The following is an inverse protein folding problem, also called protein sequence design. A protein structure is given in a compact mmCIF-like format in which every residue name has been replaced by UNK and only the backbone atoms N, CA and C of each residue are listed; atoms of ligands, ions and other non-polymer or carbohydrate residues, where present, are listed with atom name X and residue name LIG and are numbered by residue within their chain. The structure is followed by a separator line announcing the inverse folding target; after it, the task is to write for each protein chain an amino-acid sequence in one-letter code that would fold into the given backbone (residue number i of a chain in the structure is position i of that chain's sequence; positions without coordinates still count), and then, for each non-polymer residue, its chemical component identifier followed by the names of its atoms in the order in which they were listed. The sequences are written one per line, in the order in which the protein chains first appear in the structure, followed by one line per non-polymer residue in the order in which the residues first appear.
data_IF_236261298067
#
_entry.id   IF_236261298067
#
_cell.length_a   1.000
_cell.length_b   1.000
_cell.length_c   1.000
_cell.angle_alpha   90.00
_cell.angle_beta   90.00
_cell.angle_gamma   90.00
#
_symmetry.space_group_name_H-M   'P 1'
#
loop_
_entity.id
_entity.type
_entity.pdbx_description
1 polymer ?
#
# COMPACT_ATOMS: atom_id res chain seq x y z
N UNK A 1 47.04 -24.23 -9.01
CA UNK A 1 47.29 -23.20 -7.59
C UNK A 1 45.55 -22.49 -7.72
N UNK A 2 44.37 -22.69 -8.12
CA UNK A 2 43.29 -21.81 -7.74
C UNK A 2 42.70 -21.84 -6.32
N UNK A 3 42.47 -20.74 -6.02
CA UNK A 3 41.78 -20.91 -4.84
C UNK A 3 40.34 -20.44 -4.54
N UNK A 4 39.96 -21.00 -4.27
CA UNK A 4 38.14 -21.48 -4.22
C UNK A 4 37.91 -19.71 -2.91
N UNK A 5 37.63 -19.12 -3.56
CA UNK A 5 36.50 -17.73 -2.91
C UNK A 5 35.54 -18.27 -2.65
N UNK A 6 35.36 -18.37 -1.04
CA UNK A 6 33.52 -18.57 -0.48
C UNK A 6 32.73 -17.43 -0.40
N UNK A 7 32.06 -17.23 -1.49
CA UNK A 7 31.08 -16.40 -1.12
C UNK A 7 29.81 -16.99 0.60
N UNK A 8 30.43 -15.81 1.47
CA UNK A 8 29.48 -15.89 2.58
C UNK A 8 28.55 -15.47 2.17
N UNK A 9 27.28 -16.02 1.91
CA UNK A 9 25.67 -15.13 1.75
C UNK A 9 25.31 -14.89 3.32
N UNK A 10 26.09 -13.10 3.65
CA UNK A 10 25.48 -12.81 4.66
C UNK A 10 24.17 -11.66 3.82
N UNK A 11 23.33 -12.52 4.04
CA UNK A 11 21.47 -11.83 4.30
C UNK A 11 21.03 -10.67 5.16
N UNK A 12 21.28 -10.08 4.52
CA UNK A 12 21.37 -8.70 5.75
C UNK A 12 19.99 -8.27 5.05
N UNK A 13 18.96 -7.90 6.05
CA UNK A 13 17.67 -6.79 5.91
C UNK A 13 18.46 -5.65 4.52
N UNK A 14 17.76 -5.91 3.40
CA UNK A 14 18.43 -4.93 2.05
C UNK A 14 17.76 -3.65 2.48
N UNK A 15 18.42 -2.60 2.69
CA UNK A 15 18.01 -1.67 2.35
C UNK A 15 18.12 -1.34 0.74
N UNK A 16 17.55 -1.57 0.36
CA UNK A 16 17.09 -0.46 -1.58
C UNK A 16 17.26 1.25 -1.75
N UNK A 17 18.20 1.36 -1.77
CA UNK A 17 18.35 2.56 -2.55
C UNK A 17 18.38 3.23 -3.55
N UNK A 18 17.01 3.96 -4.14
CA UNK A 18 16.85 4.43 -5.25
C UNK A 18 16.89 6.00 -5.12
N UNK A 19 18.17 6.33 -6.14
CA UNK A 19 17.96 7.93 -6.15
C UNK A 19 17.14 8.28 -7.30
N UNK A 20 16.37 9.39 -6.60
CA UNK A 20 15.55 9.91 -7.18
C UNK A 20 16.44 11.49 -8.35
N UNK A 21 16.57 11.09 -9.69
CA UNK A 21 17.70 11.77 -10.11
C UNK A 21 16.87 13.02 -10.03
N UNK A 22 15.87 13.65 -9.89
CA UNK A 22 14.41 14.55 -10.23
C UNK A 22 15.27 15.85 -9.13
N UNK A 23 15.01 15.44 -7.84
CA UNK A 23 15.67 15.76 -6.77
C UNK A 23 16.42 15.43 -5.92
N UNK A 24 17.69 15.96 -5.24
CA UNK A 24 18.93 15.80 -4.20
C UNK A 24 18.26 14.55 -2.94
N UNK A 25 17.21 14.24 -2.60
CA UNK A 25 17.06 13.73 -1.70
C UNK A 25 16.70 12.11 -1.99
N UNK A 26 17.60 11.12 -1.39
CA UNK A 26 17.64 9.59 -1.13
C UNK A 26 15.92 9.46 -0.67
N UNK A 27 15.54 8.72 -1.49
CA UNK A 27 13.77 7.90 -0.84
C UNK A 27 14.68 6.82 -0.40
N UNK A 28 14.84 6.44 0.81
CA UNK A 28 14.99 4.55 1.23
C UNK A 28 13.69 3.29 1.31
N UNK A 29 13.94 3.29 0.62
CA UNK A 29 12.53 1.74 0.12
C UNK A 29 13.62 0.66 0.91
N UNK A 30 12.38 -0.02 1.84
CA UNK A 30 12.68 -1.28 2.74
C UNK A 30 11.87 -2.50 2.81
N UNK A 31 12.91 -3.37 2.06
CA UNK A 31 12.11 -4.28 1.98
C UNK A 31 12.19 -5.39 3.35
N UNK A 32 10.74 -5.51 3.37
CA UNK A 32 10.73 -6.14 4.91
C UNK A 32 10.36 -7.33 5.01
N UNK A 33 11.08 -8.06 4.83
CA UNK A 33 11.03 -10.19 4.76
C UNK A 33 11.35 -10.96 6.05
N UNK A 34 11.54 -10.02 7.41
CA UNK A 34 11.22 -10.77 8.64
C UNK A 34 10.50 -10.17 9.63
N UNK A 35 10.05 -10.85 10.58
CA UNK A 35 9.60 -10.45 11.57
C UNK A 35 10.22 -9.20 11.98
N UNK A 36 11.43 -9.62 12.51
CA UNK A 36 12.57 -8.39 13.29
C UNK A 36 12.13 -7.61 12.83
N UNK A 37 12.47 -7.01 11.03
CA UNK A 37 12.59 -5.90 10.37
C UNK A 37 11.19 -5.21 10.17
N UNK A 38 10.30 -6.24 10.64
CA UNK A 38 9.00 -5.37 10.11
C UNK A 38 8.59 -4.71 11.95
N UNK A 39 8.75 -5.42 12.71
CA UNK A 39 8.95 -4.54 14.03
C UNK A 39 10.02 -3.57 14.36
N UNK A 40 10.77 -3.83 13.78
CA UNK A 40 11.71 -2.53 14.05
C UNK A 40 11.38 -1.45 13.27
N UNK A 41 10.59 -1.41 12.23
CA UNK A 41 9.93 -0.46 11.35
C UNK A 41 8.37 -0.17 11.64
N UNK A 42 7.95 -0.86 12.58
CA UNK A 42 6.32 -0.64 13.03
C UNK A 42 6.40 0.93 13.42
N UNK A 43 7.19 1.46 14.33
CA UNK A 43 7.03 2.74 15.08
C UNK A 43 6.81 4.20 14.07
N UNK A 44 7.91 3.96 13.00
CA UNK A 44 7.71 4.72 12.22
C UNK A 44 6.42 4.34 11.42
N UNK A 45 5.93 3.56 10.58
CA UNK A 45 4.82 3.70 9.76
C UNK A 45 3.38 3.94 11.21
N UNK A 46 3.37 3.94 12.42
CA UNK A 46 2.62 4.38 13.21
C UNK A 46 2.10 5.83 13.57
N UNK A 47 3.31 6.28 13.21
CA UNK A 47 3.60 7.62 12.64
C UNK A 47 3.64 8.61 11.87
N UNK A 48 2.87 7.96 10.45
CA UNK A 48 2.58 8.26 9.42
C UNK A 48 1.32 9.39 9.23
N UNK A 49 1.12 10.50 8.84
CA UNK A 49 -0.51 11.45 8.42
C UNK A 49 -0.19 11.54 7.12
N UNK A 50 -0.60 11.12 6.21
CA UNK A 50 -1.08 9.72 6.25
C UNK A 50 -0.21 8.75 5.91
N UNK A 51 -0.57 7.69 6.47
CA UNK A 51 -0.08 6.10 5.57
C UNK A 51 -0.40 5.82 4.60
N UNK A 52 0.56 6.02 2.80
CA UNK A 52 -0.16 5.33 2.12
C UNK A 52 -0.14 4.19 2.51
N UNK A 53 -0.83 3.19 1.60
CA UNK A 53 -0.92 1.52 1.54
C UNK A 53 -1.08 1.25 0.26
N UNK A 54 -0.66 0.12 -0.13
CA UNK A 54 -0.92 -0.69 -1.47
C UNK A 54 -0.48 -1.99 -1.14
N UNK A 55 -1.21 -2.80 -2.36
CA UNK A 55 -1.17 -4.53 -2.21
C UNK A 55 -0.67 -5.03 -3.18
N UNK A 56 -0.24 -6.10 -3.54
CA UNK A 56 -0.27 -6.94 -4.39
C UNK A 56 -0.51 -8.47 -4.47
N UNK A 57 -1.63 -8.77 -4.91
CA UNK A 57 -1.94 -10.21 -4.71
C UNK A 57 -1.96 -10.78 -6.08
N UNK A 58 -2.47 -12.16 -6.01
CA UNK A 58 -2.67 -12.77 -7.22
C UNK A 58 -4.15 -13.73 -6.74
N UNK A 59 -4.89 -13.36 -7.97
CA UNK A 59 -6.37 -13.93 -7.99
C UNK A 59 -6.32 -15.17 -9.00
N UNK A 60 -5.99 -16.58 -8.81
CA UNK A 60 -5.86 -17.58 -9.34
C UNK A 60 -6.78 -19.40 -8.84
N UNK A 61 -7.93 -19.46 -9.38
CA UNK A 61 -8.63 -20.53 -9.26
C UNK A 61 -9.19 -20.81 -7.64
N UNK A 62 -8.94 -19.42 -6.56
CA UNK A 62 -9.62 -19.37 -5.15
C UNK A 62 -10.47 -17.93 -5.18
N UNK A 63 -11.67 -18.75 -4.39
CA UNK A 63 -12.60 -17.24 -4.03
C UNK A 63 -11.45 -16.00 -3.51
N UNK A 64 -10.91 -16.71 -2.50
CA UNK A 64 -9.99 -15.72 -2.00
C UNK A 64 -8.52 -15.23 -2.73
N UNK A 65 -8.26 -14.08 -3.15
CA UNK A 65 -6.52 -13.94 -3.51
C UNK A 65 -5.71 -13.48 -2.50
N UNK A 66 -4.52 -13.96 -3.14
CA UNK A 66 -3.40 -14.59 -2.22
C UNK A 66 -2.77 -13.21 -2.39
N UNK A 67 -2.24 -12.63 -1.10
CA UNK A 67 -1.41 -11.57 -0.92
C UNK A 67 0.28 -11.78 -1.19
N UNK A 68 0.74 -11.14 -2.15
CA UNK A 68 2.17 -11.09 -2.83
C UNK A 68 2.95 -10.02 -2.20
N UNK A 69 2.11 -8.70 -1.36
CA UNK A 69 3.19 -7.89 -1.03
C UNK A 69 1.97 -7.03 -0.42
N UNK A 70 2.74 -6.03 0.42
CA UNK A 70 1.74 -5.02 1.38
C UNK A 70 2.88 -3.80 1.13
N UNK A 71 2.90 -2.28 0.24
CA UNK A 71 3.41 -1.48 0.13
C UNK A 71 3.33 -0.44 1.66
N UNK A 72 4.01 0.47 2.20
CA UNK A 72 3.67 1.65 3.10
C UNK A 72 4.44 2.78 2.63
N UNK A 73 4.02 3.93 2.87
CA UNK A 73 4.60 4.96 2.67
C UNK A 73 4.14 5.90 3.27
N UNK A 74 4.97 7.08 4.08
CA UNK A 74 5.18 7.98 4.77
C UNK A 74 5.33 9.88 3.99
N UNK A 75 5.30 9.22 2.99
CA UNK A 75 6.12 10.82 1.91
C UNK A 75 7.64 10.98 2.03
N UNK A 76 8.15 10.25 3.14
CA UNK A 76 9.40 10.12 3.55
C UNK A 76 10.60 8.80 2.66
N UNK A 77 9.91 7.74 2.57
CA UNK A 77 10.13 6.76 2.14
C UNK A 77 9.11 5.14 2.23
N UNK A 78 9.66 4.37 1.65
CA UNK A 78 8.44 3.47 1.49
C UNK A 78 9.04 1.91 2.31
N UNK A 79 7.86 1.15 2.83
CA UNK A 79 8.06 -0.08 3.43
C UNK A 79 7.31 -1.25 2.73
N UNK A 80 8.21 -2.21 1.91
CA UNK A 80 7.39 -3.53 1.71
C UNK A 80 7.58 -4.60 1.97
N UNK A 81 6.62 -4.92 2.69
CA UNK A 81 6.33 -6.06 3.39
C UNK A 81 6.30 -7.43 2.41
N UNK A 82 6.77 -8.37 3.01
CA UNK A 82 7.03 -9.55 2.40
C UNK A 82 6.26 -10.86 3.08
N UNK A 83 5.22 -11.08 2.73
CA UNK A 83 4.04 -11.76 3.75
C UNK A 83 4.12 -13.08 3.46
N UNK A 84 5.24 -13.37 2.07
CA UNK A 84 5.13 -14.57 1.61
C UNK A 84 6.38 -15.42 2.77
N UNK A 85 7.46 -14.25 3.13
CA UNK A 85 8.47 -14.91 4.30
C UNK A 85 7.95 -14.71 5.59
N UNK A 86 7.22 -13.51 5.79
CA UNK A 86 6.40 -13.74 6.96
C UNK A 86 4.62 -14.18 7.45
N UNK A 87 5.21 -15.04 7.68
CA UNK A 87 3.91 -16.06 8.00
C UNK A 87 2.75 -15.76 9.23
N UNK A 88 3.25 -14.81 10.29
CA UNK A 88 2.40 -13.82 11.28
C UNK A 88 2.80 -12.31 10.72
N UNK A 89 1.68 -11.79 10.31
CA UNK A 89 1.53 -11.01 10.43
C UNK A 89 0.32 -9.73 11.07
N UNK A 90 0.07 -10.56 12.26
CA UNK A 90 -0.83 -9.87 13.78
C UNK A 90 -0.26 -8.36 13.83
N UNK A 91 0.78 -8.27 13.65
CA UNK A 91 1.76 -6.95 14.57
C UNK A 91 0.97 -5.63 13.44
N UNK A 92 0.57 -5.67 12.09
CA UNK A 92 -0.17 -5.25 11.49
C UNK A 92 -1.51 -4.46 11.53
N UNK A 93 -1.99 -5.31 12.85
CA UNK A 93 -3.57 -5.10 13.43
C UNK A 93 -2.90 -3.81 14.00
N UNK A 94 -1.97 -3.36 14.66
CA UNK A 94 -1.68 -1.74 15.44
C UNK A 94 -1.67 -0.70 14.24
N UNK A 95 -1.62 -1.03 12.68
CA UNK A 95 -1.26 -0.24 11.95
C UNK A 95 -2.83 -0.09 11.18
N UNK A 96 -3.27 -1.39 10.68
CA UNK A 96 -4.58 -1.23 10.01
C UNK A 96 -5.74 -1.43 10.77
N UNK A 97 -5.45 -1.48 11.85
CA UNK A 97 -6.95 -1.49 12.75
C UNK A 97 -7.16 0.07 13.25
N UNK A 98 -8.48 0.02 13.80
CA UNK A 98 -9.30 0.80 14.57
C UNK A 98 -8.03 2.62 15.13
N UNK A 99 -7.03 1.59 15.80
CA UNK A 99 -6.48 2.51 16.82
C UNK A 99 -5.32 3.47 15.62
N UNK A 100 -4.83 2.47 14.17
CA UNK A 100 -3.83 2.73 13.53
C UNK A 100 -3.87 4.25 12.49
N UNK A 101 -3.46 4.85 12.12
CA UNK A 101 -3.45 5.87 11.57
C UNK A 101 -4.49 5.50 10.72
N UNK A 102 -4.85 7.08 9.98
CA UNK A 102 -5.02 7.25 8.62
C UNK A 102 -4.41 6.82 7.59
N UNK A 103 -5.23 5.86 6.86
CA UNK A 103 -4.74 5.50 5.69
C UNK A 103 -5.27 5.80 4.54
N UNK A 104 -4.51 5.99 3.39
CA UNK A 104 -4.44 6.72 2.15
C UNK A 104 -4.12 5.42 1.10
N UNK A 105 -4.88 5.32 0.15
CA UNK A 105 -4.99 4.02 -1.04
C UNK A 105 -5.84 4.86 -2.32
N UNK A 106 -5.53 4.32 -3.28
CA UNK A 106 -6.07 4.91 -4.84
C UNK A 106 -6.75 3.45 -4.90
N UNK A 107 -8.43 3.36 -5.47
CA UNK A 107 -9.00 2.50 -6.18
C UNK A 107 -8.93 1.30 -4.95
N UNK A 108 -9.38 1.91 -3.96
CA UNK A 108 -9.20 0.81 -2.71
C UNK A 108 -9.83 -0.68 -2.60
N UNK A 109 -10.83 -0.78 -3.72
CA UNK A 109 -12.25 -1.97 -3.30
C UNK A 109 -11.50 -3.71 -3.04
N UNK A 110 -10.52 -4.01 -4.32
CA UNK A 110 -10.04 -5.04 -3.73
C UNK A 110 -8.67 -5.01 -2.82
N UNK A 111 -8.14 -3.98 -2.58
CA UNK A 111 -7.02 -4.02 -1.37
C UNK A 111 -8.25 -4.09 -0.14
N UNK A 112 -9.42 -3.54 0.40
CA UNK A 112 -9.51 -3.88 1.50
C UNK A 112 -10.35 -5.68 1.56
N UNK A 113 -10.15 -6.15 0.25
CA UNK A 113 -10.35 -7.84 0.82
C UNK A 113 -9.18 -8.15 1.48
N UNK A 114 -8.29 -7.90 0.76
CA UNK A 114 -7.04 -8.58 1.02
C UNK A 114 -6.64 -8.23 2.78
N UNK A 115 -6.68 -7.07 3.23
CA UNK A 115 -6.44 -6.41 4.33
C UNK A 115 -7.38 -6.79 5.17
N UNK A 116 -8.36 -6.64 5.26
CA UNK A 116 -9.76 -7.07 6.07
C UNK A 116 -9.33 -8.60 7.16
N UNK A 117 -8.90 -9.62 6.74
CA UNK A 117 -8.32 -10.28 6.76
C UNK A 117 -6.98 -10.41 7.97
N UNK A 118 -6.51 -9.46 7.62
CA UNK A 118 -4.87 -9.31 8.60
C UNK A 118 -5.24 -7.99 9.60
N UNK A 119 -6.65 -7.66 10.13
CA UNK A 119 -7.20 -7.09 11.42
C UNK A 119 -8.08 -8.21 11.80
N UNK A 120 -8.08 -8.10 13.57
CA UNK A 120 -8.75 -8.35 14.57
C UNK A 120 -10.38 -7.79 14.87
N UNK A 121 -10.10 -6.50 14.80
CA UNK A 121 -11.29 -5.14 14.58
C UNK A 121 -11.58 -4.84 13.33
N UNK A 122 -10.84 -5.07 12.51
CA UNK A 122 -11.96 -4.65 11.22
C UNK A 122 -10.38 -3.43 10.54
N UNK A 123 -10.69 -3.02 9.91
CA UNK A 123 -9.97 -1.82 9.25
C UNK A 123 -10.22 -0.53 9.38
N UNK A 124 -9.30 0.06 10.12
CA UNK A 124 -9.45 1.59 10.64
C UNK A 124 -9.84 2.68 9.69
N UNK A 125 -9.82 4.07 9.99
CA UNK A 125 -10.00 4.97 8.97
C UNK A 125 -9.33 5.04 7.57
N UNK A 126 -9.83 4.63 6.59
CA UNK A 126 -9.22 4.61 4.97
C UNK A 126 -9.82 5.64 4.34
N UNK A 127 -9.04 6.37 3.32
CA UNK A 127 -9.52 7.45 2.32
C UNK A 127 -8.89 6.83 0.81
N UNK A 128 -9.83 6.85 0.17
CA UNK A 128 -9.13 6.58 -1.35
C UNK A 128 -9.27 7.95 -1.89
N UNK A 129 -7.70 8.40 -3.09
CA UNK A 129 -8.06 9.05 -3.67
C UNK A 129 -8.81 9.18 -4.99
N UNK A 130 -8.95 8.08 -5.27
CA UNK A 130 -10.15 7.75 -6.63
C UNK A 130 -11.47 8.62 -6.41
N UNK A 131 -12.28 8.29 -4.99
CA UNK A 131 -13.01 8.83 -4.99
C UNK A 131 -13.11 10.44 -4.94
N UNK A 132 -11.87 10.67 -4.11
CA UNK A 132 -11.73 12.56 -4.28
C UNK A 132 -11.44 13.06 -5.63
N UNK A 133 -11.00 12.38 -6.66
CA UNK A 133 -10.89 12.86 -8.37
C UNK A 133 -12.65 12.57 -8.79
N UNK A 134 -13.08 11.79 -8.18
CA UNK A 134 -14.81 12.03 -9.06
C UNK A 134 -15.53 13.23 -8.17
N UNK A 135 -15.32 13.03 -7.21
CA UNK A 135 -16.01 14.24 -6.17
C UNK A 135 -15.51 15.88 -7.10
N UNK A 136 -14.04 15.62 -7.22
CA UNK A 136 -13.53 17.42 -7.76
C UNK A 136 -14.09 17.19 -9.29
N UNK A 137 -14.49 16.05 -9.77
CA UNK A 137 -15.02 16.33 -11.42
C UNK A 137 -13.96 15.47 -12.40
N UNK A 138 -12.78 15.42 -11.96
CA UNK A 138 -11.83 14.39 -12.85
C UNK A 138 -11.76 13.20 -13.44
N UNK A 139 -13.41 12.56 -13.23
CA UNK A 139 -13.66 11.63 -13.69
C UNK A 139 -13.64 10.26 -12.42
N UNK A 140 -14.72 9.00 -12.55
CA UNK A 140 -15.16 8.56 -11.89
C UNK A 140 -14.36 7.20 -11.38
N UNK A 141 -13.16 6.62 -12.56
CA UNK A 141 -12.17 6.04 -12.44
C UNK A 141 -10.88 6.13 -12.95
N UNK A 142 -10.65 7.35 -12.12
CA UNK A 142 -9.36 7.62 -12.88
C UNK A 142 -7.73 6.95 -12.24
N UNK A 143 -7.43 5.97 -12.60
CA UNK A 143 -5.83 5.11 -13.03
C UNK A 143 -4.84 6.30 -12.01
N UNK A 144 -4.15 5.67 -10.72
CA UNK A 144 -3.17 6.51 -10.06
C UNK A 144 -2.02 7.13 -10.97
N UNK A 145 -1.51 6.66 -12.10
CA UNK A 145 -0.53 7.31 -13.11
C UNK A 145 -1.43 8.75 -13.53
N UNK A 146 -2.90 8.25 -13.89
CA UNK A 146 -3.11 9.88 -14.67
C UNK A 146 -3.69 10.71 -13.20
N UNK A 147 -3.65 10.35 -12.06
CA UNK A 147 -3.79 10.96 -10.97
C UNK A 147 -2.96 12.04 -10.85
N UNK A 148 -1.95 10.98 -10.79
CA UNK A 148 -0.33 12.00 -10.44
C UNK A 148 0.15 13.05 -11.67
N UNK A 149 -0.22 12.55 -12.83
CA UNK A 149 -0.59 13.71 -14.18
C UNK A 149 -1.05 14.84 -13.69
N UNK A 150 -2.78 14.48 -13.70
CA UNK A 150 -3.44 15.71 -13.58
C UNK A 150 -3.10 16.33 -12.40
N UNK A 151 -2.57 16.07 -11.37
CA UNK A 151 -2.53 16.60 -10.18
C UNK A 151 -1.65 17.32 -9.44
N UNK A 152 -0.17 16.63 -9.69
CA UNK A 152 1.18 16.36 -9.28
C UNK A 152 1.88 17.04 -10.25
N UNK A 153 1.72 17.07 -11.76
CA UNK A 153 2.31 16.94 -12.89
C UNK A 153 3.67 15.71 -13.10
N UNK A 154 3.49 14.63 -12.28
CA UNK A 154 4.24 13.56 -12.36
C UNK A 154 3.98 12.55 -13.00
N UNK A 155 4.90 12.22 -13.66
CA UNK A 155 4.96 10.78 -14.41
C UNK A 155 6.16 9.52 -14.28
N UNK A 156 5.25 8.77 -14.01
CA UNK A 156 5.65 7.33 -13.76
C UNK A 156 5.73 6.73 -14.51
N UNK A 157 6.52 5.60 -14.78
CA UNK A 157 6.71 4.46 -15.68
C UNK A 157 4.59 3.87 -15.82
N UNK A 158 4.76 3.21 -16.95
CA UNK A 158 3.32 2.14 -16.81
C UNK A 158 4.20 1.37 -17.27
N UNK A 159 3.93 0.31 -16.12
CA UNK A 159 4.24 -1.77 -16.22
C UNK A 159 4.01 -2.08 -14.88
N UNK A 160 3.67 -3.64 -14.63
CA UNK A 160 4.09 -4.32 -14.36
C UNK A 160 3.08 -5.25 -13.46
N UNK A 161 1.92 -4.04 -13.14
CA UNK A 161 0.66 -4.75 -12.45
C UNK A 161 0.43 -6.55 -12.80
N UNK A 162 0.97 -7.27 -14.26
CA UNK A 162 0.64 -8.64 -14.20
C UNK A 162 1.74 -9.63 -14.29
N UNK A 163 2.47 -9.28 -13.15
CA UNK A 163 3.22 -10.01 -12.41
C UNK A 163 2.69 -11.30 -11.68
N UNK A 164 3.79 -12.12 -11.60
CA UNK A 164 3.75 -13.36 -10.62
C UNK A 164 4.22 -12.66 -8.90
N UNK A 165 3.39 -11.60 -8.42
CA UNK A 165 3.69 -11.51 -6.94
C UNK A 165 3.95 -12.63 -5.99
N UNK A 166 3.86 -13.97 -6.39
CA UNK A 166 3.87 -14.85 -5.32
C UNK A 166 5.00 -15.47 -5.46
N UNK A 167 5.69 -15.37 -6.56
CA UNK A 167 7.43 -15.70 -7.32
C UNK A 167 8.29 -15.11 -6.11
N UNK A 168 9.20 -15.66 -5.71
CA UNK A 168 10.57 -15.41 -4.99
C UNK A 168 12.17 -15.19 -5.80
N UNK A 169 13.08 -15.18 -5.35
CA UNK A 169 13.00 -13.48 -5.36
C UNK A 169 11.66 -12.25 -5.78
N UNK A 170 11.30 -11.33 -5.67
CA UNK A 170 10.59 -10.63 -6.54
C UNK A 170 11.81 -9.33 -7.38
N UNK A 171 12.08 -9.60 -9.00
CA UNK A 171 12.65 -8.78 -9.24
C UNK A 171 13.03 -7.05 -8.93
N UNK A 172 13.77 -6.40 -9.55
CA UNK A 172 14.39 -5.34 -8.97
C UNK A 172 13.22 -4.12 -9.88
N UNK A 173 12.81 -4.80 -11.17
CA UNK A 173 11.58 -3.98 -11.60
C UNK A 173 9.99 -4.46 -10.72
N UNK A 174 9.80 -5.30 -10.52
CA UNK A 174 8.38 -5.66 -8.81
C UNK A 174 8.83 -4.50 -8.27
N UNK A 175 10.25 -4.65 -7.24
CA UNK A 175 10.16 -3.46 -6.04
C UNK A 175 10.05 -2.34 -6.45
N UNK A 176 10.90 -1.78 -7.70
CA UNK A 176 10.55 -0.79 -7.87
C UNK A 176 8.96 0.55 -8.46
N UNK A 177 8.82 -0.74 -9.02
CA UNK A 177 7.29 -0.73 -9.22
C UNK A 177 5.70 -0.51 -7.82
N UNK A 178 6.51 -1.12 -7.19
CA UNK A 178 5.56 -1.43 -5.61
C UNK A 178 5.86 -0.17 -4.94
N UNK A 179 7.72 0.04 -4.85
CA UNK A 179 7.24 1.64 -4.06
C UNK A 179 6.86 2.77 -4.82
N UNK A 180 6.86 2.84 -6.43
CA UNK A 180 5.86 3.76 -6.59
C UNK A 180 4.65 4.10 -6.56
N UNK A 181 3.79 3.31 -6.19
CA UNK A 181 2.49 3.07 -6.03
C UNK A 181 1.92 3.56 -4.82
N UNK A 182 3.27 4.01 -3.95
CA UNK A 182 3.06 4.35 -2.43
C UNK A 182 3.82 5.72 -2.32
N UNK A 183 4.62 6.00 -3.31
CA UNK A 183 5.92 7.05 -2.62
C UNK A 183 5.30 8.48 -2.92
N UNK A 184 4.19 8.54 -3.79
CA UNK A 184 3.52 9.69 -4.00
C UNK A 184 2.03 10.21 -4.10
N UNK A 185 2.04 9.18 -3.19
CA UNK A 185 0.17 9.10 -2.71
C UNK A 185 0.00 9.96 -1.48
N UNK A 186 1.08 9.89 -0.34
CA UNK A 186 0.75 10.91 0.38
C UNK A 186 0.76 12.45 -0.10
N UNK A 187 1.61 12.98 -1.40
CA UNK A 187 1.37 14.18 -1.56
C UNK A 187 0.22 14.27 -2.75
N UNK A 188 0.08 13.14 -3.22
CA UNK A 188 -1.39 13.11 -3.99
C UNK A 188 -2.57 13.43 -3.30
N UNK A 189 -2.37 12.90 -2.43
CA UNK A 189 -3.39 13.05 -1.01
C UNK A 189 -4.17 14.11 -0.02
N UNK A 190 -2.75 14.82 -0.15
CA UNK A 190 -2.66 16.70 0.80
C UNK A 190 -3.05 17.55 -0.67
N UNK A 191 -2.90 17.55 -1.82
CA UNK A 191 -3.18 18.25 -2.81
C UNK A 191 -4.89 17.94 -2.96
N UNK A 192 -5.29 16.80 -3.07
CA UNK A 192 -6.64 16.67 -3.75
C UNK A 192 -7.49 17.27 -1.50
N UNK A 193 -7.01 16.98 -0.86
CA UNK A 193 -8.28 17.39 0.30
C UNK A 193 -8.34 19.21 0.26
N UNK A 194 -7.01 19.39 -0.06
CA UNK A 194 -6.84 21.34 -0.36
C UNK A 194 -8.03 21.48 -1.39
N UNK A 195 -7.95 20.47 -2.38
CA UNK A 195 -8.73 21.01 -3.42
C UNK A 195 -10.45 20.76 -2.84
N UNK A 196 -10.63 19.42 -2.24
CA UNK A 196 -11.66 18.99 -1.67
C UNK A 196 -12.34 20.83 -0.23
N UNK A 197 -11.17 21.28 0.42
CA UNK A 197 -11.37 22.11 1.29
C UNK A 197 -12.25 23.44 0.81
N UNK A 198 -11.67 23.61 -0.27
CA UNK A 198 -11.75 24.49 -1.08
C UNK A 198 -13.66 24.55 -1.68
N UNK A 199 -13.64 23.73 -2.11
CA UNK A 199 -15.09 23.40 -2.34
C UNK A 199 -16.34 22.61 -1.10
N UNK A 200 -15.70 23.01 -0.28
CA UNK A 200 -16.41 22.49 1.11
C UNK A 200 -17.24 20.88 1.22
N UNK A 201 -16.26 20.44 0.50
CA UNK A 201 -16.37 18.96 -0.01
C UNK A 201 -15.92 17.64 1.03
N UNK A 202 -15.31 18.16 2.04
CA UNK A 202 -14.57 17.30 2.92
C UNK A 202 -15.16 16.19 3.69
N UNK A 203 -16.15 16.86 4.25
CA UNK A 203 -16.91 15.80 4.89
C UNK A 203 -17.93 14.62 4.22
N UNK A 204 -18.20 15.18 3.15
CA UNK A 204 -18.97 14.75 2.27
C UNK A 204 -17.87 13.50 2.04
N UNK A 205 -17.05 13.84 1.80
CA UNK A 205 -15.75 13.08 0.80
C UNK A 205 -14.85 12.20 2.43
N UNK A 206 -15.16 12.19 3.33
CA UNK A 206 -15.11 11.13 4.53
C UNK A 206 -16.08 10.04 4.93
N UNK A 207 -17.38 10.78 4.49
CA UNK A 207 -18.61 10.15 4.73
C UNK A 207 -18.59 9.03 3.48
N UNK A 208 -18.25 9.27 2.29
CA UNK A 208 -18.22 8.16 1.19
C UNK A 208 -17.49 6.92 1.55
N UNK A 209 -15.89 7.64 1.60
CA UNK A 209 -15.11 6.98 2.10
C UNK A 209 -14.79 6.08 3.04
N UNK A 210 -16.07 6.06 4.26
CA UNK A 210 -16.45 5.71 5.51
C UNK A 210 -17.32 4.57 4.72
N UNK A 211 -18.52 4.57 3.64
CA UNK A 211 -19.33 3.71 3.37
C UNK A 211 -18.59 2.79 2.12
N UNK A 212 -17.50 2.92 1.56
CA UNK A 212 -16.77 1.85 1.09
C UNK A 212 -16.25 0.81 1.77
N UNK A 213 -15.53 1.76 2.74
CA UNK A 213 -15.17 0.23 3.95
C UNK A 213 -15.69 -0.36 4.63
N UNK A 214 -17.18 -0.07 4.72
CA UNK A 214 -17.94 -1.24 4.95
C UNK A 214 -18.74 -2.30 4.51
N UNK A 215 -18.70 -2.08 3.39
CA UNK A 215 -19.28 -3.35 2.31
C UNK A 215 -18.43 -4.54 2.10
N UNK A 216 -17.03 -4.66 2.04
CA UNK A 216 -16.65 -5.66 2.67
C UNK A 216 -16.78 -6.90 3.70
N UNK A 217 -17.15 -5.24 4.69
CA UNK A 217 -17.29 -6.21 6.29
C UNK A 217 -18.66 -6.87 6.10
N UNK A 218 -19.68 -6.38 5.77
CA UNK A 218 -20.94 -7.12 5.54
C UNK A 218 -21.07 -8.02 4.31
N UNK A 219 -20.34 -8.34 3.72
CA UNK A 219 -19.96 -9.51 2.58
C UNK A 219 -19.58 -10.46 3.18
N UNK A 220 -18.45 -10.41 4.55
CA UNK A 220 -17.31 -11.73 4.87
C UNK A 220 -18.90 -11.66 5.98
N UNK A 221 -19.36 -10.92 6.85
CA UNK A 221 -20.01 -11.47 7.61
C UNK A 221 -21.58 -12.08 7.32
N UNK A 222 -22.03 -12.04 5.92
CA UNK A 222 -22.89 -12.83 5.17
C UNK A 222 -22.50 -14.48 4.90
N UNK A 223 -21.04 -14.68 4.47
CA UNK A 223 -20.40 -15.86 4.05
C UNK A 223 -20.26 -16.48 5.29
N UNK A 224 -19.66 -16.45 6.32
CA UNK A 224 -19.80 -16.51 7.62
C UNK A 224 -20.86 -17.58 8.09
N UNK A 225 -22.09 -17.16 7.86
CA UNK A 225 -23.26 -17.76 8.12
C UNK A 225 -24.04 -18.81 7.76
N UNK A 226 -23.23 -19.19 6.17
CA UNK A 226 -23.58 -19.77 5.17
C UNK A 226 -23.02 -21.47 5.34
N UNK A 227 -22.03 -21.47 6.28
CA UNK A 227 -21.30 -23.01 6.32
C UNK A 227 -21.26 -23.91 7.79
N UNK A 228 -22.94 -23.56 7.98
CA UNK A 228 -23.39 -24.02 9.16
C UNK A 228 -24.49 -25.45 8.66
#
# INVERSE_FOLDING_TARGET
HLRDHERSDCQTTGTLVTLDLSNTTVIETLYLDSAEGLQATLPRWLQARPLALDTEFIRVDTFYPKIGLIQLGDGQGEGLIDPVAIPNLRMLDALLGPTGPLKVLHACSEDLEVLTPLTSQGLGTIHDTQIALAMLGEGLQVGYQKALQLVLNIEIPKDASRTDWLQRPLTQHQLDYAALDVRHLPALYAELMRRLATRDLVAIYEAECAEVCRLPAAVIADTCYQEH
#
